data_IF_926266188990
#
_entry.id   IF_926266188990
#
_cell.length_a   1.000
_cell.length_b   1.000
_cell.length_c   1.000
_cell.angle_alpha   90.00
_cell.angle_beta   90.00
_cell.angle_gamma   90.00
#
_symmetry.space_group_name_H-M   'P 1'
#
loop_
_entity.id
_entity.type
_entity.pdbx_description
1 polymer ?
#
# COMPACT_ATOMS: atom_id res chain seq x y z
N UNK A 1 -12.50 7.51 -9.64
CA UNK A 1 -12.47 5.90 -8.93
C UNK A 1 -10.82 5.76 -9.46
N UNK A 2 -10.22 5.35 -9.02
CA UNK A 2 -8.79 3.98 -8.54
C UNK A 2 -9.41 3.02 -8.23
N UNK A 3 -8.99 2.41 -9.13
CA UNK A 3 -8.39 0.45 -8.93
C UNK A 3 -7.11 -0.10 -9.04
N UNK A 4 -6.66 -0.93 -7.91
CA UNK A 4 -5.60 -1.42 -8.17
C UNK A 4 -5.78 -3.03 -7.70
N UNK A 5 -5.36 -3.82 -8.20
CA UNK A 5 -5.18 -5.31 -8.49
C UNK A 5 -4.22 -5.76 -8.83
N UNK A 6 -3.27 -7.09 -7.48
CA UNK A 6 -1.90 -7.29 -7.84
C UNK A 6 -2.65 -9.24 -7.56
N UNK A 7 -2.06 -9.48 -8.41
CA UNK A 7 -1.94 -11.35 -8.17
C UNK A 7 -0.93 -11.66 -8.45
N UNK A 8 -0.30 -12.05 -7.52
CA UNK A 8 0.65 -13.10 -6.51
C UNK A 8 0.97 -14.61 -6.82
N UNK A 9 1.46 -15.27 -7.55
CA UNK A 9 1.71 -16.60 -7.25
C UNK A 9 2.88 -16.89 -6.48
N UNK A 10 2.60 -17.80 -5.16
CA UNK A 10 3.42 -17.95 -4.39
C UNK A 10 3.70 -19.53 -4.23
N UNK A 11 4.89 -20.02 -4.33
CA UNK A 11 5.25 -21.64 -4.03
C UNK A 11 5.67 -21.73 -3.01
N UNK A 12 4.81 -22.49 -2.14
CA UNK A 12 5.50 -22.59 -0.68
C UNK A 12 6.44 -24.04 -0.65
N UNK A 13 7.18 -23.94 0.52
CA UNK A 13 8.11 -25.50 0.37
C UNK A 13 7.57 -26.40 0.56
N UNK A 14 6.39 -26.31 1.21
CA UNK A 14 5.78 -27.65 1.23
C UNK A 14 5.10 -28.10 -0.47
N UNK A 15 5.33 -27.29 -1.29
CA UNK A 15 5.02 -27.75 -3.09
C UNK A 15 3.66 -26.94 -3.21
N UNK A 16 2.93 -26.33 -2.62
CA UNK A 16 1.57 -25.77 -2.33
C UNK A 16 1.83 -24.71 -3.34
N UNK A 17 0.73 -24.40 -4.80
CA UNK A 17 0.68 -23.26 -5.00
C UNK A 17 -0.67 -22.56 -4.61
N UNK A 18 -0.22 -21.11 -3.83
CA UNK A 18 -1.27 -20.08 -3.29
C UNK A 18 -0.92 -18.67 -4.44
N UNK A 19 -2.40 -18.55 -5.37
CA UNK A 19 -2.46 -17.43 -5.35
C UNK A 19 -2.98 -16.53 -4.76
N UNK A 20 -2.43 -15.42 -4.18
CA UNK A 20 -2.72 -14.37 -3.40
C UNK A 20 -2.96 -13.12 -4.25
N UNK A 21 -4.41 -12.63 -4.13
CA UNK A 21 -5.29 -11.40 -4.70
C UNK A 21 -5.32 -10.35 -3.46
N UNK A 22 -4.52 -9.04 -4.15
CA UNK A 22 -4.44 -7.78 -3.30
C UNK A 22 -5.58 -7.01 -4.60
N UNK A 23 -6.34 -6.12 -3.43
CA UNK A 23 -7.38 -5.20 -4.42
C UNK A 23 -7.55 -3.85 -3.57
N UNK A 24 -7.29 -3.50 -4.43
CA UNK A 24 -7.35 -1.53 -3.38
C UNK A 24 -8.71 -0.91 -4.47
N UNK A 25 -10.03 -0.18 -4.17
CA UNK A 25 -10.89 0.32 -4.44
C UNK A 25 -10.89 1.90 -3.65
N UNK A 26 -10.95 2.31 -4.65
CA UNK A 26 -10.94 3.73 -3.98
C UNK A 26 -11.69 4.96 -4.98
N UNK A 27 -13.12 5.48 -4.18
CA UNK A 27 -13.88 6.35 -4.40
C UNK A 27 -13.39 8.08 -4.10
N UNK A 28 -13.86 8.99 -4.97
CA UNK A 28 -13.51 10.27 -5.04
C UNK A 28 -14.93 10.38 -3.60
N UNK A 29 -15.11 11.44 -2.96
CA UNK A 29 -15.59 12.38 -2.12
C UNK A 29 -16.58 13.49 -3.16
N UNK A 30 -17.49 13.38 -3.27
CA UNK A 30 -18.71 14.55 -4.25
C UNK A 30 -17.91 15.80 -3.44
N UNK A 31 -17.79 15.99 -1.93
CA UNK A 31 -17.40 17.43 -1.41
C UNK A 31 -16.47 17.30 -0.95
N UNK A 32 -15.56 16.33 -1.27
CA UNK A 32 -14.28 16.10 -1.34
C UNK A 32 -12.76 15.92 -1.70
N UNK A 33 -11.85 15.07 -1.23
CA UNK A 33 -10.80 14.84 -2.49
C UNK A 33 -11.10 14.06 -2.96
N UNK A 34 -10.17 13.94 -4.27
CA UNK A 34 -11.00 13.26 -5.43
C UNK A 34 -10.44 11.74 -5.22
N UNK A 35 -10.45 10.52 -5.66
CA UNK A 35 -9.59 9.22 -5.20
C UNK A 35 -8.32 9.32 -5.96
N UNK A 36 -7.66 9.76 -6.89
CA UNK A 36 -6.42 10.39 -7.55
C UNK A 36 -5.99 10.91 -6.33
N UNK A 37 -6.11 12.18 -5.78
CA UNK A 37 -5.95 13.14 -4.83
C UNK A 37 -5.42 12.64 -3.38
N UNK A 38 -6.63 11.40 -2.92
CA UNK A 38 -6.51 10.87 -2.25
C UNK A 38 -4.83 9.83 -2.05
N UNK A 39 -5.14 9.03 -3.05
CA UNK A 39 -4.10 7.91 -3.44
C UNK A 39 -2.75 8.26 -3.97
N UNK A 40 -2.55 9.54 -4.34
CA UNK A 40 -1.45 10.03 -4.58
C UNK A 40 -0.63 10.89 -3.15
N UNK A 41 -2.09 11.74 -2.77
CA UNK A 41 -1.45 13.35 -1.68
C UNK A 41 -1.03 12.25 -0.43
N UNK A 42 -2.01 11.69 -0.05
CA UNK A 42 -1.73 10.96 1.20
C UNK A 42 -0.48 10.23 1.22
N UNK A 43 0.18 9.42 0.61
CA UNK A 43 1.56 8.80 0.66
C UNK A 43 2.75 9.80 1.05
N UNK A 44 2.15 11.01 -0.23
CA UNK A 44 3.14 12.10 0.17
C UNK A 44 3.31 12.69 1.28
N UNK A 45 2.37 12.86 2.00
CA UNK A 45 2.62 13.50 3.46
C UNK A 45 2.57 12.95 4.13
N UNK A 46 2.00 11.54 3.80
CA UNK A 46 2.78 10.83 5.25
C UNK A 46 4.77 10.59 5.29
N UNK A 47 4.88 9.91 4.08
CA UNK A 47 6.55 10.16 3.91
C UNK A 47 6.64 11.61 4.25
N UNK A 48 6.55 12.30 3.54
CA UNK A 48 7.21 14.00 4.34
C UNK A 48 6.90 14.16 5.85
N UNK A 49 5.96 13.74 6.48
CA UNK A 49 6.14 13.39 7.81
C UNK A 49 7.19 12.53 8.33
N UNK A 50 7.23 12.02 8.27
CA UNK A 50 8.29 10.67 8.30
C UNK A 50 9.75 11.32 8.37
N UNK A 51 10.17 11.76 7.39
CA UNK A 51 11.41 12.42 7.11
C UNK A 51 11.78 13.51 8.08
N UNK A 52 10.48 14.11 8.52
CA UNK A 52 10.37 15.28 9.21
C UNK A 52 10.69 14.51 10.64
N UNK A 53 10.47 13.69 11.29
CA UNK A 53 9.67 13.13 12.26
C UNK A 53 11.38 12.48 12.62
N UNK A 54 12.21 12.10 11.34
CA UNK A 54 13.42 11.04 11.48
C UNK A 54 13.00 9.52 11.39
N UNK A 55 11.84 9.38 10.82
CA UNK A 55 11.41 8.35 10.98
C UNK A 55 12.06 7.43 9.55
N UNK A 56 12.55 8.05 8.80
CA UNK A 56 13.32 8.13 7.44
C UNK A 56 14.33 8.89 7.78
N UNK A 57 15.53 7.93 8.17
CA UNK A 57 16.81 8.69 8.14
C UNK A 57 18.01 7.91 7.31
N UNK A 58 17.18 7.41 6.24
CA UNK A 58 18.16 7.10 4.93
C UNK A 58 18.39 8.11 4.59
N UNK A 59 19.98 8.43 3.73
CA UNK A 59 20.19 9.22 2.92
C UNK A 59 20.43 9.19 1.81
N UNK A 60 20.15 9.64 0.52
CA UNK A 60 20.09 9.78 -0.72
C UNK A 60 19.30 9.84 -1.35
N UNK A 61 19.47 9.13 -2.77
CA UNK A 61 17.57 9.16 -3.63
C UNK A 61 17.01 7.81 -2.90
N UNK A 62 16.49 7.95 -2.27
CA UNK A 62 15.44 6.76 -1.74
C UNK A 62 14.16 6.84 -2.29
N UNK A 63 13.66 5.51 -2.58
CA UNK A 63 12.22 4.98 -2.65
C UNK A 63 12.28 3.79 -1.89
N UNK A 64 10.13 3.66 -2.11
CA UNK A 64 9.91 3.28 -0.61
C UNK A 64 9.40 1.66 -0.72
N UNK A 65 11.42 0.54 -0.79
CA UNK A 65 11.03 -0.54 -1.10
C UNK A 65 11.56 -0.90 0.09
N UNK A 66 11.70 -0.49 1.02
CA UNK A 66 12.60 -1.05 2.55
C UNK A 66 11.02 -0.97 3.44
N UNK A 67 11.09 -2.45 4.01
CA UNK A 67 10.08 -2.51 5.29
C UNK A 67 9.85 -1.46 6.17
N UNK A 68 11.04 -0.81 6.62
CA UNK A 68 10.72 0.41 7.73
C UNK A 68 10.62 1.34 6.96
N UNK A 69 10.29 1.74 6.03
CA UNK A 69 9.41 2.62 4.99
C UNK A 69 8.01 1.86 4.60
N UNK A 70 7.55 1.07 3.66
CA UNK A 70 6.32 1.16 3.59
C UNK A 70 5.24 0.19 4.87
N UNK A 71 6.08 -0.17 5.62
CA UNK A 71 5.10 -0.78 6.50
C UNK A 71 4.26 0.33 7.19
N UNK A 72 5.34 1.21 8.06
CA UNK A 72 4.60 2.87 8.44
C UNK A 72 3.32 2.84 7.47
N UNK A 73 4.00 3.61 6.03
CA UNK A 73 3.40 4.24 5.44
C UNK A 73 2.17 3.28 5.19
N UNK A 74 1.78 2.34 4.73
CA UNK A 74 0.48 1.33 4.37
C UNK A 74 -0.37 1.30 5.54
N UNK A 75 0.41 1.11 6.94
CA UNK A 75 -0.03 1.39 8.46
C UNK A 75 -1.32 2.91 8.15
N UNK A 76 -0.44 3.85 8.48
CA UNK A 76 -1.07 5.24 8.32
C UNK A 76 -2.11 5.39 7.51
N UNK A 77 -1.51 4.67 6.25
CA UNK A 77 -3.23 4.53 5.14
C UNK A 77 -4.32 4.24 5.09
N UNK A 78 -4.01 3.25 6.19
CA UNK A 78 -5.24 2.06 6.56
C UNK A 78 -5.96 3.02 7.30
N UNK A 79 -5.36 4.33 7.95
CA UNK A 79 -6.32 5.21 9.38
C UNK A 79 -6.56 6.13 8.55
N UNK A 80 -6.35 6.78 7.46
CA UNK A 80 -7.00 7.38 6.85
C UNK A 80 -8.07 6.86 5.59
N UNK A 81 -8.77 5.37 6.08
CA UNK A 81 -9.52 5.07 5.39
C UNK A 81 -9.01 4.26 3.42
N UNK A 82 -7.50 4.54 3.51
CA UNK A 82 -7.11 3.02 1.75
C UNK A 82 -6.41 2.61 2.63
N UNK A 83 -7.63 1.30 1.79
CA UNK A 83 -7.15 -0.20 2.92
C UNK A 83 -7.52 -0.71 1.63
N UNK A 84 -6.51 -1.53 1.60
CA UNK A 84 -6.64 -3.15 0.28
C UNK A 84 -7.07 -4.52 1.03
N UNK A 85 -7.83 -5.15 0.04
CA UNK A 85 -8.16 -6.57 0.58
C UNK A 85 -7.52 -7.06 -0.11
N UNK A 86 -6.93 -8.65 0.60
CA UNK A 86 -6.11 -9.67 0.63
C UNK A 86 -7.14 -11.01 0.29
N UNK A 87 -7.25 -11.38 -0.27
CA UNK A 87 -7.79 -13.10 -0.79
C UNK A 87 -6.81 -14.08 -1.07
N UNK A 88 -6.91 -15.22 -0.80
CA UNK A 88 -6.01 -16.29 -0.87
C UNK A 88 -6.46 -17.25 -1.68
N UNK A 89 -6.37 -17.67 -2.87
CA UNK A 89 -6.42 -19.46 -3.52
C UNK A 89 -5.57 -20.29 -3.03
N UNK A 90 -5.38 -21.48 -2.65
CA UNK A 90 -4.84 -22.74 -3.13
C UNK A 90 -4.98 -23.78 -3.94
N UNK A 91 -4.49 -23.95 -5.04
CA UNK A 91 -4.66 -25.21 -5.90
C UNK A 91 -3.55 -26.52 -5.39
N UNK A 92 -4.01 -27.36 -5.33
CA UNK A 92 -3.26 -28.42 -5.71
C UNK A 92 -2.31 -28.89 -6.65
#
# INVERSE_FOLDING_TARGET
MVIMRNDVGIRHPTGELETKHISLVVYGDPNGYSAMAKTVGYPAAIASRMVLDEEIDTKGLVIPLTKNIYSPVLKRLQEEGLQFTVKSTISE
#
